data_IF_359028425266
#
_entry.id   IF_359028425266
#
_cell.length_a   1.000
_cell.length_b   1.000
_cell.length_c   1.000
_cell.angle_alpha   90.00
_cell.angle_beta   90.00
_cell.angle_gamma   90.00
#
_symmetry.space_group_name_H-M   'P 1'
#
loop_
_entity.id
_entity.type
_entity.pdbx_description
1 polymer ?
#
# COMPACT_ATOMS: atom_id res chain seq x y z
N UNK A 1 -23.71 5.24 12.58
CA UNK A 1 -23.25 4.14 11.17
C UNK A 1 -22.12 5.24 10.48
N UNK A 2 -20.88 4.18 10.43
CA UNK A 2 -19.96 4.45 9.58
C UNK A 2 -19.76 3.62 8.52
N UNK A 3 -20.19 3.65 7.07
CA UNK A 3 -20.09 2.73 6.18
C UNK A 3 -18.53 2.75 5.69
N UNK A 4 -18.15 1.44 6.04
CA UNK A 4 -16.91 1.12 5.76
C UNK A 4 -17.24 0.68 4.45
N UNK A 5 -16.73 1.17 3.28
CA UNK A 5 -16.59 0.73 1.77
C UNK A 5 -14.83 -0.29 1.64
N UNK A 6 -15.17 -1.40 1.84
CA UNK A 6 -14.43 -2.03 1.81
C UNK A 6 -14.24 -3.04 0.10
N UNK A 7 -13.46 -1.98 -0.89
CA UNK A 7 -13.79 -2.95 -2.12
C UNK A 7 -12.52 -4.26 -2.42
N UNK A 8 -13.57 -5.17 -2.08
CA UNK A 8 -13.04 -6.68 -2.05
C UNK A 8 -12.82 -6.65 -3.80
N UNK A 9 -11.76 -6.10 -4.79
CA UNK A 9 -11.92 -6.70 -5.93
C UNK A 9 -11.68 -8.36 -5.98
N UNK A 10 -12.60 -8.96 -6.68
CA UNK A 10 -12.30 -10.85 -7.09
C UNK A 10 -11.91 -10.92 -8.39
N UNK A 11 -10.48 -11.13 -8.53
CA UNK A 11 -9.92 -11.57 -9.57
C UNK A 11 -9.21 -12.73 -9.02
N UNK A 12 -9.55 -13.92 -9.96
CA UNK A 12 -8.44 -15.41 -9.50
C UNK A 12 -8.71 -15.88 -11.19
N UNK A 13 -7.27 -15.86 -10.99
CA UNK A 13 -6.47 -17.08 -11.92
C UNK A 13 -4.85 -16.20 -11.93
N UNK A 14 -4.28 -17.62 -11.56
CA UNK A 14 -2.65 -17.26 -11.37
C UNK A 14 -2.79 -16.81 -10.05
N UNK A 15 -2.23 -17.33 -9.33
CA UNK A 15 -1.94 -17.54 -7.84
C UNK A 15 -0.88 -16.38 -7.67
N UNK A 16 -1.40 -14.86 -7.68
CA UNK A 16 -0.89 -13.81 -7.48
C UNK A 16 -0.26 -13.61 -6.13
N UNK A 17 0.93 -14.40 -5.45
CA UNK A 17 1.45 -14.46 -4.05
C UNK A 17 1.81 -13.15 -3.61
N UNK A 18 1.00 -12.49 -3.25
CA UNK A 18 0.78 -11.19 -2.78
C UNK A 18 2.36 -11.08 -1.47
N UNK A 19 3.40 -11.07 -1.91
CA UNK A 19 4.63 -11.18 -1.30
C UNK A 19 4.40 -9.75 -0.24
N UNK A 20 4.10 -8.52 -0.76
CA UNK A 20 4.52 -7.53 -0.10
C UNK A 20 3.15 -6.12 -0.47
N UNK A 21 2.49 -5.89 1.36
CA UNK A 21 1.48 -4.89 1.47
C UNK A 21 2.38 -3.31 1.77
N UNK A 22 1.32 -2.16 1.47
CA UNK A 22 1.96 -0.98 1.83
C UNK A 22 0.60 -0.20 2.19
N UNK A 23 0.28 0.37 3.03
CA UNK A 23 -0.59 0.88 3.73
C UNK A 23 0.24 2.15 4.29
N UNK A 24 -0.76 3.80 3.75
CA UNK A 24 -0.25 5.10 4.27
C UNK A 24 -1.26 4.88 5.55
N UNK A 25 -0.68 5.65 6.56
CA UNK A 25 -1.74 6.14 8.02
C UNK A 25 -0.75 7.37 8.43
N UNK A 26 -2.05 8.55 8.88
CA UNK A 26 -1.97 9.88 9.37
C UNK A 26 -1.86 8.98 10.91
N UNK A 27 -0.60 9.24 11.93
CA UNK A 27 -1.06 9.37 13.08
C UNK A 27 -0.30 10.77 13.82
N UNK A 28 -0.78 11.08 14.79
CA UNK A 28 -0.43 12.09 15.56
C UNK A 28 -0.36 13.78 14.08
N UNK A 29 -0.42 13.68 12.99
CA UNK A 29 -0.43 14.46 12.22
C UNK A 29 0.61 14.23 11.91
N UNK A 30 1.29 12.79 11.25
CA UNK A 30 2.77 12.83 10.63
C UNK A 30 2.11 11.56 9.94
N UNK A 31 2.72 11.52 8.74
CA UNK A 31 2.26 10.33 7.58
C UNK A 31 3.21 9.37 7.78
N UNK A 32 3.14 7.91 7.73
CA UNK A 32 3.42 7.16 8.31
C UNK A 32 3.36 5.37 6.97
N UNK A 33 4.07 4.90 6.22
CA UNK A 33 3.95 4.20 5.66
C UNK A 33 4.30 2.81 6.33
N UNK A 34 3.43 1.88 6.32
CA UNK A 34 3.56 0.50 6.93
C UNK A 34 3.65 -0.23 5.34
N UNK A 35 4.61 -1.04 5.65
CA UNK A 35 5.27 -2.27 4.79
C UNK A 35 5.23 -3.34 5.71
N UNK A 36 4.23 -4.23 4.99
CA UNK A 36 4.20 -5.87 5.33
C UNK A 36 4.39 -6.36 4.50
N UNK A 37 5.97 -7.52 4.94
CA UNK A 37 6.40 -8.74 4.35
C UNK A 37 5.16 -9.84 4.58
N UNK A 38 4.21 -10.54 3.52
CA UNK A 38 3.96 -11.73 3.85
C UNK A 38 4.51 -12.80 4.07
N UNK A 39 5.52 -12.89 4.01
CA UNK A 39 6.12 -14.38 4.25
C UNK A 39 6.47 -14.29 5.51
N UNK A 40 7.58 -13.21 6.03
CA UNK A 40 7.57 -13.37 7.56
C UNK A 40 6.68 -12.70 8.11
N UNK A 41 5.46 -11.61 7.86
CA UNK A 41 4.88 -11.38 8.72
C UNK A 41 5.14 -10.01 9.36
N UNK A 42 6.59 -9.71 8.87
CA UNK A 42 7.48 -8.55 9.44
C UNK A 42 6.25 -7.07 8.61
N UNK A 43 6.68 -5.77 9.56
CA UNK A 43 5.74 -4.89 9.11
C UNK A 43 6.97 -3.46 9.82
N UNK A 44 7.35 -3.12 8.63
CA UNK A 44 8.64 -1.89 8.65
C UNK A 44 7.54 -1.00 8.57
N UNK A 45 7.84 -0.03 9.62
CA UNK A 45 6.95 1.57 9.95
C UNK A 45 7.84 2.81 9.62
N UNK A 46 7.73 3.68 8.26
CA UNK A 46 8.94 4.11 7.59
C UNK A 46 7.94 5.54 7.50
N UNK A 47 8.45 6.47 9.00
CA UNK A 47 7.67 8.15 8.95
C UNK A 47 8.33 8.60 7.03
N UNK A 48 6.97 9.36 7.06
CA UNK A 48 7.33 9.91 5.01
C UNK A 48 6.45 11.10 5.16
N UNK A 49 7.17 12.25 4.60
CA UNK A 49 6.65 13.87 4.56
C UNK A 49 5.40 13.49 3.24
N UNK A 50 4.52 14.51 3.51
CA UNK A 50 3.87 14.97 2.45
C UNK A 50 3.57 15.29 1.60
N UNK A 51 4.88 15.32 1.18
CA UNK A 51 5.43 15.58 -0.22
C UNK A 51 5.80 14.43 -1.11
N UNK A 52 6.26 13.14 -0.61
CA UNK A 52 6.41 12.00 -0.57
C UNK A 52 5.27 11.44 -0.79
N UNK A 53 4.17 11.56 0.38
CA UNK A 53 2.84 10.86 0.15
C UNK A 53 2.08 11.09 -1.17
N UNK A 54 2.06 12.14 -1.76
CA UNK A 54 1.37 12.98 -2.82
C UNK A 54 2.07 12.30 -4.16
N UNK A 55 3.11 12.09 -4.05
CA UNK A 55 3.99 11.29 -5.45
C UNK A 55 3.50 9.61 -5.73
N UNK A 56 3.23 9.17 -4.50
CA UNK A 56 2.67 7.99 -4.40
C UNK A 56 1.97 7.00 -5.46
N UNK A 57 0.67 7.82 -6.04
CA UNK A 57 0.01 7.75 -6.80
C UNK A 57 0.92 7.70 -8.24
N UNK A 58 1.78 8.84 -8.65
CA UNK A 58 2.67 8.74 -9.75
C UNK A 58 3.67 7.35 -9.93
N UNK A 59 4.51 7.31 -8.60
CA UNK A 59 5.64 6.18 -8.67
C UNK A 59 4.75 4.81 -8.76
N UNK A 60 3.45 4.35 -8.48
CA UNK A 60 2.62 3.46 -8.89
C UNK A 60 1.77 3.60 -9.92
N UNK A 61 1.91 4.76 -10.26
CA UNK A 61 1.23 4.73 -11.88
C UNK A 61 2.89 4.05 -13.05
N UNK A 62 3.90 4.40 -12.47
CA UNK A 62 5.04 4.27 -13.34
C UNK A 62 5.58 2.38 -13.30
N UNK A 63 4.76 1.73 -11.80
CA UNK A 63 5.52 0.61 -11.37
C UNK A 63 4.30 -0.07 -12.93
N UNK A 64 3.07 0.12 -12.39
CA UNK A 64 1.75 -1.15 -13.07
C UNK A 64 1.87 -0.44 -15.01
N UNK A 65 3.23 0.59 -15.04
CA UNK A 65 3.10 0.61 -16.64
C UNK A 65 4.33 -0.22 -16.79
N UNK A 66 5.50 -0.57 -16.20
CA UNK A 66 6.66 -0.97 -16.27
C UNK A 66 6.27 -2.66 -16.46
N UNK A 67 5.46 -3.24 -15.34
CA UNK A 67 5.06 -4.33 -15.38
C UNK A 67 4.42 -4.87 -16.34
N UNK A 68 4.57 -4.42 -17.46
CA UNK A 68 3.70 -4.75 -19.04
C UNK A 68 4.65 -4.83 -20.24
#
# INVERSE_FOLDING_TARGET
>A
MVEQMTSVGREQEGESVMLYSAQLHLVNGQHQLLVTDAESGHTDVIPVTKKAVSRLPTYLGMLKKAAK
#
